data_IF_905769720940
#
_entry.id   IF_905769720940
#
_cell.length_a   1.000
_cell.length_b   1.000
_cell.length_c   1.000
_cell.angle_alpha   90.00
_cell.angle_beta   90.00
_cell.angle_gamma   90.00
#
_symmetry.space_group_name_H-M   'P 1'
#
loop_
_entity.id
_entity.type
_entity.pdbx_description
1 polymer ?
#
# COMPACT_ATOMS: atom_id res chain seq x y z
N UNK A 1 -3.86 -9.91 0.03
CA UNK A 1 -3.50 -8.92 0.96
C UNK A 1 -4.01 -8.77 1.81
N UNK A 2 -3.49 -8.56 3.21
CA UNK A 2 -4.12 -8.59 4.75
C UNK A 2 -4.84 -7.30 5.07
N UNK A 3 -6.13 -7.30 5.88
CA UNK A 3 -6.63 -6.09 6.66
C UNK A 3 -5.66 -5.08 7.04
N UNK A 4 -4.63 -5.35 7.54
CA UNK A 4 -3.61 -5.27 8.44
C UNK A 4 -3.08 -3.99 7.04
N UNK A 5 -2.78 -4.54 5.82
CA UNK A 5 -1.86 -4.11 4.93
C UNK A 5 -3.12 -3.10 4.12
N UNK A 6 -4.14 -3.07 3.94
CA UNK A 6 -5.26 -2.84 3.21
C UNK A 6 -5.56 -1.11 4.38
N UNK A 7 -5.58 -1.83 5.41
CA UNK A 7 -5.89 -0.67 6.39
C UNK A 7 -4.64 0.32 6.67
N UNK A 8 -3.69 0.33 6.44
CA UNK A 8 -2.36 1.02 6.63
C UNK A 8 -2.36 2.24 4.95
N UNK A 9 -2.70 0.95 4.45
CA UNK A 9 -3.16 1.71 2.48
C UNK A 9 -4.29 3.20 2.89
N UNK A 10 -4.90 2.46 3.32
CA UNK A 10 -5.96 3.75 3.45
C UNK A 10 -5.82 4.71 4.53
N UNK A 11 -5.01 5.05 5.33
CA UNK A 11 -4.44 5.24 6.18
C UNK A 11 -3.71 6.67 5.62
N UNK A 12 -2.79 6.21 4.89
CA UNK A 12 -1.80 6.88 4.10
C UNK A 12 -2.45 7.66 2.94
N UNK A 13 -3.47 7.13 2.25
CA UNK A 13 -3.96 8.04 1.48
C UNK A 13 -4.56 8.87 1.73
N UNK A 14 -5.64 8.83 2.85
CA UNK A 14 -6.25 10.02 3.86
C UNK A 14 -5.11 10.93 4.01
N UNK A 15 -4.39 10.76 4.15
CA UNK A 15 -3.70 11.64 4.79
C UNK A 15 -3.19 12.72 3.81
N UNK A 16 -3.02 12.30 2.26
CA UNK A 16 -2.51 13.27 1.49
C UNK A 16 -1.03 13.81 1.35
N UNK A 17 -0.55 12.85 1.75
CA UNK A 17 1.03 12.69 1.35
C UNK A 17 1.70 12.26 0.26
N UNK A 18 1.36 11.67 -0.28
CA UNK A 18 1.96 11.74 -2.09
C UNK A 18 0.99 11.06 -2.57
N UNK A 19 1.68 11.23 -3.76
CA UNK A 19 0.78 9.94 -4.86
C UNK A 19 0.98 8.48 -4.63
N UNK A 20 -0.34 7.53 -4.56
CA UNK A 20 -0.64 6.46 -3.97
C UNK A 20 0.09 5.57 -4.98
N UNK A 21 0.54 5.80 -6.37
CA UNK A 21 0.88 5.26 -7.81
C UNK A 21 2.35 5.41 -7.39
N UNK A 22 2.60 6.07 -6.51
CA UNK A 22 4.27 6.08 -6.49
C UNK A 22 4.49 4.93 -5.41
N UNK A 23 5.03 4.12 -5.57
CA UNK A 23 4.90 2.63 -4.71
C UNK A 23 6.40 3.00 -3.85
N UNK A 24 7.02 3.72 -3.97
CA UNK A 24 8.58 4.01 -3.16
C UNK A 24 8.14 4.90 -2.64
N UNK A 25 7.66 5.85 -3.05
CA UNK A 25 7.30 7.08 -1.71
C UNK A 25 6.26 6.41 -0.84
N UNK A 26 5.18 5.83 -0.91
CA UNK A 26 4.33 5.03 -0.47
C UNK A 26 4.74 4.10 0.24
N UNK A 27 6.42 3.17 0.20
CA UNK A 27 7.06 2.21 1.00
C UNK A 27 7.51 2.91 2.02
N UNK A 28 7.78 4.16 1.50
CA UNK A 28 8.81 5.26 2.65
C UNK A 28 7.90 5.67 3.71
N UNK A 29 6.82 6.37 3.23
CA UNK A 29 6.03 6.82 4.46
C UNK A 29 5.70 5.90 5.38
N UNK A 30 5.03 4.28 4.74
CA UNK A 30 4.74 3.34 5.59
C UNK A 30 5.73 2.93 6.50
N UNK A 31 7.16 2.95 6.55
CA UNK A 31 7.91 2.60 7.08
C UNK A 31 8.38 3.78 8.02
N UNK A 32 8.17 5.24 7.89
CA UNK A 32 8.31 5.93 8.51
C UNK A 32 7.21 6.07 9.78
N UNK A 33 6.10 5.84 8.81
CA UNK A 33 4.70 5.57 10.05
C UNK A 33 4.91 4.52 11.16
N UNK A 34 5.74 3.53 10.65
CA UNK A 34 5.50 2.01 11.71
C UNK A 34 4.83 1.07 10.95
N UNK A 35 4.45 1.61 9.26
CA UNK A 35 3.07 0.42 9.39
C UNK A 35 4.17 -0.39 8.04
N UNK A 36 5.15 -1.17 9.07
CA UNK A 36 6.10 -2.39 8.34
C UNK A 36 5.58 -3.20 7.28
N UNK A 37 3.85 -3.54 8.08
CA UNK A 37 3.32 -4.32 7.12
C UNK A 37 3.37 -4.67 5.84
N UNK A 38 2.67 -2.48 5.76
CA UNK A 38 3.05 -2.60 4.21
C UNK A 38 4.10 -2.30 3.10
N UNK A 39 5.20 -1.72 4.13
CA UNK A 39 6.22 -1.65 3.80
C UNK A 39 6.63 -2.91 3.05
N UNK A 40 6.74 -4.20 4.21
CA UNK A 40 7.08 -5.28 3.52
C UNK A 40 6.13 -5.84 2.05
N UNK A 41 4.99 -5.69 1.86
CA UNK A 41 4.03 -5.86 1.65
C UNK A 41 4.74 -5.55 -0.70
N UNK A 42 4.54 -4.25 -0.26
CA UNK A 42 5.07 -3.62 -1.47
C UNK A 42 6.36 -3.62 -1.70
N UNK A 43 7.09 -3.94 -0.98
CA UNK A 43 8.53 -4.81 -1.32
C UNK A 43 8.72 -5.64 -1.72
N UNK A 44 7.40 -6.72 -1.61
CA UNK A 44 7.27 -7.85 -1.98
C UNK A 44 6.23 -8.24 -3.44
N UNK A 45 5.02 -7.54 -3.32
CA UNK A 45 4.14 -7.28 -4.24
C UNK A 45 3.71 -6.19 -5.03
N UNK A 46 4.88 -5.61 -5.25
CA UNK A 46 4.93 -4.05 -6.14
C UNK A 46 3.93 -4.69 -7.18
N UNK A 47 3.44 -5.45 -7.85
CA UNK A 47 2.04 -5.79 -9.04
C UNK A 47 0.97 -5.87 -8.03
N UNK A 48 0.80 -6.44 -6.98
CA UNK A 48 -0.47 -6.19 -6.72
C UNK A 48 -0.79 -5.26 -5.81
N UNK A 49 0.40 -4.20 -5.45
CA UNK A 49 -0.37 -3.04 -4.61
C UNK A 49 -0.69 -2.14 -5.61
N UNK A 50 -0.18 -2.09 -7.38
CA UNK A 50 -0.16 -0.95 -8.11
C UNK A 50 -1.58 -1.27 -8.37
N UNK A 51 -2.01 -2.70 -8.46
CA UNK A 51 -3.49 -3.18 -8.82
C UNK A 51 -4.25 -2.63 -8.03
N UNK A 52 -4.03 -2.65 -6.87
CA UNK A 52 -5.62 -2.09 -6.06
C UNK A 52 -5.58 -1.13 -5.71
N UNK A 53 -4.35 -0.20 -5.90
CA UNK A 53 -4.75 1.67 -6.29
C UNK A 53 -5.18 1.65 -7.11
N UNK A 54 -5.06 1.40 -8.52
CA UNK A 54 -5.69 1.07 -9.95
C UNK A 54 -7.30 1.02 -9.61
N UNK A 55 -7.58 -0.30 -9.12
CA UNK A 55 -9.08 -1.03 -9.07
C UNK A 55 -10.02 -0.86 -7.55
N UNK A 56 -8.97 -0.80 -6.88
CA UNK A 56 -9.61 -1.28 -5.67
C UNK A 56 -9.53 -2.42 -5.14
N UNK A 57 -9.03 -3.12 -5.99
CA UNK A 57 -9.84 -4.60 -5.32
C UNK A 57 -8.56 -5.56 -4.68
N UNK A 58 -8.48 -6.13 -3.94
CA UNK A 58 -7.82 -7.02 -3.06
C UNK A 58 -7.07 -7.89 -3.47
N UNK A 59 -7.60 -8.72 -4.83
CA UNK A 59 -7.95 -9.76 -4.98
C UNK A 59 -7.24 -10.73 -5.52
N UNK A 60 -6.99 -11.04 -5.04
CA UNK A 60 -6.59 -11.83 -5.60
C UNK A 60 -7.12 -12.53 -5.67
N UNK A 61 -7.79 -13.07 -6.07
CA UNK A 61 -8.80 -13.83 -6.65
C UNK A 61 -8.69 -14.12 -7.20
N UNK A 62 -8.96 -14.82 -7.57
CA UNK A 62 -9.00 -15.31 -8.30
C UNK A 62 -9.57 -15.88 -8.69
#
# INVERSE_FOLDING_TARGET
>A
MTEIVKQQILSIRASGATNMFDAVAVQRLAFENGYYELADYIENNRKAYARFILTGNTEETP
#
